data_IF_695333908858
#
_entry.id   IF_695333908858
#
_cell.length_a   1.000
_cell.length_b   1.000
_cell.length_c   1.000
_cell.angle_alpha   90.00
_cell.angle_beta   90.00
_cell.angle_gamma   90.00
#
_symmetry.space_group_name_H-M   'P 1'
#
loop_
_entity.id
_entity.type
_entity.pdbx_description
1 polymer ?
#
# COMPACT_ATOMS: atom_id res chain seq x y z
N UNK A 1 20.95 10.28 -7.95
CA UNK A 1 19.59 10.78 -7.21
C UNK A 1 18.62 10.72 -7.23
N UNK A 2 17.94 9.89 -7.93
CA UNK A 2 16.78 9.45 -7.84
C UNK A 2 16.51 8.53 -6.87
N UNK A 3 17.54 7.99 -6.32
CA UNK A 3 17.62 6.97 -5.34
C UNK A 3 17.12 7.20 -3.73
N UNK A 4 17.67 8.82 -3.77
CA UNK A 4 17.42 9.61 -2.48
C UNK A 4 16.07 10.04 -2.24
N UNK A 5 15.72 10.48 -3.84
CA UNK A 5 14.19 10.84 -3.77
C UNK A 5 13.10 9.97 -3.41
N UNK A 6 12.99 8.87 -4.46
CA UNK A 6 12.55 8.14 -3.60
C UNK A 6 12.34 6.92 -2.68
N UNK A 7 13.97 7.22 -1.98
CA UNK A 7 13.89 6.42 -0.50
C UNK A 7 13.22 7.79 0.55
N UNK A 8 13.28 8.86 0.13
CA UNK A 8 12.65 9.79 1.10
C UNK A 8 10.60 9.83 1.12
N UNK A 9 10.39 9.74 -0.18
CA UNK A 9 9.23 9.22 -0.42
C UNK A 9 8.56 8.45 0.30
N UNK A 10 9.41 7.14 -0.30
CA UNK A 10 9.09 6.16 0.56
C UNK A 10 9.14 6.20 2.26
N UNK A 11 10.08 7.00 2.40
CA UNK A 11 9.98 7.27 4.09
C UNK A 11 8.86 8.01 4.78
N UNK A 12 8.44 8.83 4.13
CA UNK A 12 7.31 9.75 4.20
C UNK A 12 6.35 8.84 4.00
N UNK A 13 6.08 8.03 3.42
CA UNK A 13 4.63 7.30 3.06
C UNK A 13 4.38 6.08 4.07
N UNK A 14 5.64 5.25 4.59
CA UNK A 14 5.51 4.95 6.17
C UNK A 14 5.00 5.59 7.34
N UNK A 15 5.52 6.92 7.23
CA UNK A 15 5.11 7.82 8.64
C UNK A 15 3.29 8.09 8.14
N UNK A 16 2.64 8.60 6.25
CA UNK A 16 1.24 8.72 6.25
C UNK A 16 0.64 7.59 6.83
N UNK A 17 0.99 6.54 6.37
CA UNK A 17 0.52 4.86 6.51
C UNK A 17 0.03 4.67 7.76
N UNK A 18 1.40 4.71 8.28
CA UNK A 18 1.18 4.58 10.34
C UNK A 18 0.47 5.96 11.26
N UNK A 19 0.88 7.02 10.38
CA UNK A 19 -0.87 8.26 11.17
C UNK A 19 -1.95 7.60 10.90
N UNK A 20 -2.42 7.45 9.61
CA UNK A 20 -3.53 7.13 8.98
C UNK A 20 -4.25 5.84 10.18
N UNK A 21 -3.10 4.51 10.31
CA UNK A 21 -3.70 3.60 11.03
C UNK A 21 -4.16 3.52 12.40
N UNK A 22 -3.18 4.68 13.42
CA UNK A 22 -3.30 4.88 14.21
C UNK A 22 -4.79 5.72 14.63
N UNK A 23 -4.78 7.01 13.29
CA UNK A 23 -5.71 7.60 14.09
C UNK A 23 -7.05 6.76 13.43
N UNK A 24 -7.29 5.69 12.51
CA UNK A 24 -8.53 4.86 12.42
C UNK A 24 -8.69 3.86 13.43
N UNK A 25 -7.31 3.61 14.21
CA UNK A 25 -7.12 2.58 15.09
C UNK A 25 -8.67 3.85 16.02
N UNK A 26 -8.12 4.46 16.47
CA UNK A 26 -8.29 5.61 17.86
C UNK A 26 -9.62 5.56 16.87
N UNK A 27 -10.89 5.53 16.35
CA UNK A 27 -12.10 5.69 15.31
C UNK A 27 -12.79 4.89 15.25
N UNK A 28 -12.17 3.40 15.22
CA UNK A 28 -13.15 2.02 14.81
C UNK A 28 -13.27 1.75 16.14
N UNK A 29 -14.87 1.06 16.01
CA UNK A 29 -15.83 0.52 16.81
C UNK A 29 -14.55 -0.82 17.15
N UNK A 30 -15.84 -1.50 18.22
CA UNK A 30 -14.92 -2.48 19.13
C UNK A 30 -14.61 -3.78 18.02
N UNK A 31 -15.99 -3.80 16.65
CA UNK A 31 -16.09 -4.94 16.01
C UNK A 31 -15.58 -4.37 14.60
N UNK A 32 -14.71 -4.57 13.79
CA UNK A 32 -14.55 -3.54 12.12
C UNK A 32 -14.99 -4.92 11.10
N UNK A 33 -15.82 -4.45 10.75
CA UNK A 33 -16.26 -5.00 9.30
C UNK A 33 -15.33 -4.70 7.83
N UNK A 34 -15.03 -6.35 7.92
CA UNK A 34 -13.87 -5.90 6.36
C UNK A 34 -14.51 -6.56 5.14
N UNK A 35 -15.59 -6.79 4.89
CA UNK A 35 -16.14 -7.51 3.94
C UNK A 35 -17.59 -7.74 4.46
N UNK A 36 -18.39 -8.32 3.12
CA UNK A 36 -20.01 -8.84 3.21
C UNK A 36 -19.74 -10.18 2.67
N UNK A 37 -20.20 -11.41 3.54
CA UNK A 37 -19.58 -12.77 2.95
C UNK A 37 -21.54 -12.93 2.17
N UNK A 38 -21.38 -14.07 2.17
CA UNK A 38 -23.04 -14.43 0.95
C UNK A 38 -24.21 -14.59 2.81
N UNK A 39 -23.27 -15.04 3.37
CA UNK A 39 -24.37 -14.99 5.12
C UNK A 39 -23.92 -14.01 6.00
N UNK A 40 -23.08 -13.71 6.46
CA UNK A 40 -22.68 -13.00 7.17
C UNK A 40 -21.61 -12.20 6.69
N UNK A 41 -21.71 -10.82 7.46
CA UNK A 41 -20.29 -10.00 7.61
C UNK A 41 -19.43 -11.09 7.80
N UNK A 42 -17.91 -10.04 7.20
CA UNK A 42 -16.88 -10.92 7.67
C UNK A 42 -15.96 -10.01 8.90
N UNK A 43 -15.98 -10.19 10.22
CA UNK A 43 -15.64 -9.15 10.68
C UNK A 43 -14.90 -9.74 11.33
N UNK A 44 -13.62 -8.61 12.39
CA UNK A 44 -13.04 -8.60 13.38
C UNK A 44 -13.15 -8.24 14.38
N UNK A 45 -12.62 -8.44 15.77
CA UNK A 45 -12.41 -7.34 16.42
C UNK A 45 -11.51 -6.48 16.06
N UNK A 46 -11.55 -4.78 16.52
CA UNK A 46 -10.81 -3.70 16.20
C UNK A 46 -8.83 -3.90 16.25
N UNK A 47 -8.86 -4.11 17.85
CA UNK A 47 -7.58 -4.85 18.33
C UNK A 47 -6.92 -5.94 16.95
N UNK A 48 -7.61 -7.22 17.08
CA UNK A 48 -6.98 -8.06 16.00
C UNK A 48 -6.39 -7.53 14.23
N UNK A 49 -7.81 -6.31 13.96
CA UNK A 49 -7.77 -5.98 13.10
C UNK A 49 -6.37 -4.82 12.67
N UNK A 50 -6.35 -4.38 13.96
CA UNK A 50 -4.93 -3.27 13.94
C UNK A 50 -3.41 -4.17 14.14
N UNK A 51 -3.44 -5.28 14.73
CA UNK A 51 -2.00 -6.01 14.81
C UNK A 51 -2.20 -6.49 13.29
N UNK A 52 -2.83 -7.02 13.25
CA UNK A 52 -2.94 -8.08 11.66
C UNK A 52 -2.36 -7.00 10.48
N UNK A 53 -2.92 -5.41 10.46
CA UNK A 53 -2.84 -4.77 9.37
C UNK A 53 -1.06 -3.90 9.63
N UNK A 54 -0.92 -3.42 11.05
CA UNK A 54 0.43 -3.38 11.94
C UNK A 54 2.04 -4.17 11.20
N UNK A 55 1.66 -5.78 11.13
CA UNK A 55 2.17 -7.12 11.06
C UNK A 55 2.27 -6.67 9.05
N UNK A 56 1.69 -6.36 8.55
CA UNK A 56 1.35 -6.39 7.23
C UNK A 56 2.52 -4.96 6.83
N UNK A 57 1.50 -3.75 7.54
CA UNK A 57 2.44 -2.85 7.59
C UNK A 57 4.13 -3.02 7.56
N UNK A 58 4.53 -3.44 8.83
CA UNK A 58 5.84 -3.92 8.89
C UNK A 58 6.54 -4.32 7.78
N UNK A 59 5.83 -6.03 7.73
CA UNK A 59 6.31 -6.79 6.81
C UNK A 59 6.63 -6.16 5.10
N UNK A 60 5.98 -5.60 4.69
CA UNK A 60 6.01 -4.99 3.58
C UNK A 60 7.11 -3.71 3.60
N UNK A 61 7.28 -3.30 4.47
CA UNK A 61 8.31 -1.94 4.53
C UNK A 61 9.49 -2.66 5.04
N UNK A 62 9.62 -3.75 5.63
CA UNK A 62 10.86 -4.62 5.99
C UNK A 62 11.73 -5.09 4.94
N UNK A 63 10.80 -5.31 3.36
CA UNK A 63 11.17 -6.15 2.02
C UNK A 63 12.42 -4.92 1.27
N UNK A 64 12.07 -3.75 1.93
CA UNK A 64 13.14 -2.69 1.47
C UNK A 64 14.16 -2.67 1.67
N UNK A 65 14.57 -2.73 3.60
CA UNK A 65 15.88 -3.30 4.00
C UNK A 65 16.33 -4.95 3.81
N UNK A 66 15.57 -5.41 3.28
CA UNK A 66 15.97 -7.15 3.08
C UNK A 66 17.14 -6.64 1.10
N UNK A 67 16.13 -6.21 0.31
CA UNK A 67 16.34 -5.72 -0.98
C UNK A 67 17.99 -5.16 -0.40
N UNK A 68 17.70 -4.07 0.13
CA UNK A 68 19.17 -3.18 -0.17
C UNK A 68 20.25 -3.74 0.14
N UNK A 69 20.10 -4.51 1.17
CA UNK A 69 21.00 -5.37 2.14
C UNK A 69 21.65 -6.49 1.56
N UNK A 70 20.87 -7.50 1.13
CA UNK A 70 21.04 -8.61 0.59
C UNK A 70 21.13 -8.94 -1.01
N UNK A 71 20.29 -7.96 -2.03
CA UNK A 71 20.05 -8.58 -3.13
C UNK A 71 21.33 -8.06 -4.16
N UNK A 72 22.35 -6.62 -3.63
CA UNK A 72 23.15 -6.08 -4.58
C UNK A 72 23.24 -5.99 -5.61
N UNK A 73 21.94 -4.58 -6.02
CA UNK A 73 20.98 -4.41 -7.22
C UNK A 73 21.46 -3.04 -7.28
N UNK A 74 21.13 -2.55 -8.32
CA UNK A 74 21.72 -1.41 -9.17
C UNK A 74 21.02 -0.10 -8.56
N UNK A 75 21.32 1.03 -8.45
CA UNK A 75 20.47 1.95 -7.98
C UNK A 75 19.27 2.29 -8.89
N UNK A 76 19.22 1.62 -9.81
CA UNK A 76 17.74 1.85 -10.59
C UNK A 76 16.55 1.22 -10.21
N UNK A 77 17.18 -0.01 -9.81
CA UNK A 77 16.27 -1.16 -9.36
C UNK A 77 16.25 -0.63 -7.71
N UNK A 78 17.08 -0.07 -7.13
CA UNK A 78 16.65 0.23 -5.61
C UNK A 78 15.49 1.19 -5.28
N UNK A 79 15.96 2.31 -6.76
CA UNK A 79 14.81 3.47 -6.64
C UNK A 79 13.22 2.91 -7.33
N UNK A 80 13.58 2.22 -8.22
CA UNK A 80 12.03 1.42 -8.84
C UNK A 80 11.33 0.70 -7.52
N UNK A 81 11.86 0.30 -6.48
CA UNK A 81 11.44 -0.27 -5.59
C UNK A 81 11.04 0.37 -4.33
N UNK A 82 11.91 0.96 -3.89
CA UNK A 82 11.46 2.34 -3.09
C UNK A 82 9.89 2.88 -3.94
N UNK A 83 9.91 3.21 -5.02
CA UNK A 83 8.86 4.09 -5.35
C UNK A 83 7.42 2.40 -5.31
N UNK A 84 7.90 1.40 -5.68
CA UNK A 84 6.99 0.25 -5.22
C UNK A 84 6.06 0.27 -3.89
N UNK A 85 7.25 0.47 -2.98
CA UNK A 85 6.67 0.36 -1.74
C UNK A 85 5.64 1.52 -1.19
N UNK A 86 6.18 2.84 -2.27
CA UNK A 86 5.51 3.94 -1.49
C UNK A 86 4.14 3.95 -2.09
N UNK A 87 3.98 3.43 -3.15
CA UNK A 87 2.75 3.08 -4.24
C UNK A 87 1.94 2.14 -3.51
N UNK A 88 2.33 1.04 -2.69
CA UNK A 88 2.17 0.42 -1.88
C UNK A 88 1.33 0.51 -0.30
N UNK A 89 2.40 2.12 0.15
CA UNK A 89 1.60 2.25 1.61
C UNK A 89 0.70 3.01 0.82
N UNK A 90 0.27 4.02 0.16
CA UNK A 90 -0.24 4.87 -0.21
C UNK A 90 -1.92 3.96 -0.89
N UNK A 91 -1.77 3.27 -1.51
CA UNK A 91 -2.66 1.83 -1.72
C UNK A 91 -3.69 1.38 0.13
N UNK A 92 -2.79 1.31 0.88
CA UNK A 92 -3.35 1.00 2.28
C UNK A 92 -3.42 1.75 2.93
N UNK A 93 -3.27 3.32 2.81
CA UNK A 93 -3.99 4.44 3.46
C UNK A 93 -5.74 4.54 2.51
N UNK A 94 -5.91 4.28 1.33
CA UNK A 94 -6.81 4.34 0.55
C UNK A 94 -8.07 3.08 1.13
N UNK A 95 -7.10 2.21 1.51
CA UNK A 95 -7.90 1.01 2.06
C UNK A 95 -8.24 1.13 3.19
N UNK A 96 -7.48 1.63 4.10
CA UNK A 96 -7.64 2.11 5.80
C UNK A 96 -9.20 2.93 5.79
N UNK A 97 -8.64 4.09 4.66
CA UNK A 97 -9.75 5.14 4.66
C UNK A 97 -11.21 4.48 4.01
N UNK A 98 -11.41 3.64 3.51
CA UNK A 98 -12.48 3.00 2.80
C UNK A 98 -13.29 2.24 4.00
N UNK A 99 -12.25 1.49 5.02
CA UNK A 99 -12.96 0.39 5.96
C UNK A 99 -13.26 1.53 6.90
N UNK A 100 -12.74 2.43 6.93
CA UNK A 100 -13.20 3.31 7.91
C UNK A 100 -14.72 4.00 7.73
N UNK A 101 -14.58 4.34 6.23
CA UNK A 101 -15.69 4.81 5.77
C UNK A 101 -17.26 3.65 6.21
N UNK A 102 -16.91 2.74 5.45
CA UNK A 102 -17.80 1.13 5.58
C UNK A 102 -18.26 1.06 6.64
N UNK A 103 -17.02 1.45 7.98
CA UNK A 103 -17.92 1.08 9.40
C UNK A 103 -18.15 2.47 9.91
N UNK A 104 -18.35 3.71 9.31
CA UNK A 104 -18.86 4.66 10.17
C UNK A 104 -20.64 4.39 9.90
N UNK A 105 -21.04 4.87 11.06
CA UNK A 105 -22.72 4.85 11.47
C UNK A 105 -23.36 5.97 10.54
N UNK A 106 -22.56 6.54 9.10
CA UNK A 106 -23.11 7.45 8.52
C UNK A 106 -23.51 6.75 6.93
N UNK A 107 -24.75 7.34 6.42
CA UNK A 107 -25.33 7.03 5.44
C UNK A 107 -23.87 7.38 3.94
N UNK A 108 -23.14 6.60 3.49
CA UNK A 108 -22.41 7.25 2.31
C UNK A 108 -22.65 6.74 1.29
N UNK A 109 -22.76 7.98 0.27
CA UNK A 109 -23.00 7.51 -1.61
C UNK A 109 -21.62 7.02 -1.52
N UNK A 110 -21.27 5.60 -1.57
CA UNK A 110 -20.32 4.61 -2.31
C UNK A 110 -20.18 4.52 -4.30
N UNK A 111 -20.90 4.85 -4.47
CA UNK A 111 -20.26 5.36 -6.02
C UNK A 111 -19.36 5.81 -6.20
N UNK A 112 -19.03 7.21 -5.35
CA UNK A 112 -17.94 7.99 -5.63
C UNK A 112 -16.54 7.44 -5.38
N UNK A 113 -16.37 6.62 -4.62
CA UNK A 113 -15.70 6.35 -3.93
C UNK A 113 -14.78 4.75 -4.84
N UNK A 114 -15.40 4.58 -5.75
CA UNK A 114 -14.89 3.42 -6.79
C UNK A 114 -13.35 3.56 -7.53
N UNK A 115 -14.01 4.70 -8.05
CA UNK A 115 -12.98 5.40 -8.73
C UNK A 115 -11.40 6.07 -7.62
N UNK A 116 -11.27 6.17 -6.78
CA UNK A 116 -10.05 6.00 -5.83
C UNK A 116 -9.43 4.79 -5.78
N UNK A 117 -10.68 3.64 -5.17
CA UNK A 117 -10.06 2.69 -4.63
C UNK A 117 -9.83 1.99 -6.31
N UNK A 118 -10.39 1.95 -7.51
CA UNK A 118 -9.93 1.29 -8.42
C UNK A 118 -8.26 2.31 -9.05
N UNK A 119 -8.42 3.31 -8.91
CA UNK A 119 -7.24 4.16 -9.44
C UNK A 119 -6.20 3.78 -8.76
N UNK A 120 -6.18 3.84 -7.28
CA UNK A 120 -5.16 2.89 -6.49
C UNK A 120 -4.49 1.75 -6.87
N UNK A 121 -5.29 0.65 -6.97
CA UNK A 121 -4.91 -0.42 -7.90
C UNK A 121 -4.82 -0.50 -9.21
N UNK A 122 -4.90 0.63 -10.13
CA UNK A 122 -4.09 0.72 -11.45
C UNK A 122 -2.31 1.45 -11.00
N UNK A 123 -2.91 2.21 -10.22
CA UNK A 123 -1.62 2.76 -9.65
C UNK A 123 -0.29 1.56 -9.13
N UNK A 124 -0.99 1.00 -8.44
CA UNK A 124 -0.01 -0.32 -8.25
C UNK A 124 0.32 -1.20 -9.41
N UNK A 125 -0.28 -1.48 -10.17
CA UNK A 125 -0.76 -2.38 -11.42
C UNK A 125 0.56 -1.89 -12.25
N UNK A 126 0.14 -0.32 -12.58
CA UNK A 126 1.13 0.35 -13.74
C UNK A 126 2.07 0.24 -12.95
N UNK A 127 2.29 0.41 -11.82
CA UNK A 127 4.31 0.47 -11.62
C UNK A 127 4.71 -0.93 -11.50
N UNK A 128 3.92 -1.52 -11.56
CA UNK A 128 4.43 -3.59 -11.59
C UNK A 128 5.09 -3.41 -12.97
N UNK A 129 3.61 -3.01 -14.39
CA UNK A 129 4.33 -3.18 -15.07
C UNK A 129 5.20 -2.30 -16.39
N UNK A 130 4.91 -1.02 -15.22
CA UNK A 130 5.97 -0.20 -16.37
C UNK A 130 7.23 -0.41 -15.79
N UNK A 131 7.56 -0.75 -14.71
CA UNK A 131 9.31 -1.25 -14.24
C UNK A 131 9.55 -2.43 -15.19
N UNK A 132 8.78 -3.71 -15.25
CA UNK A 132 8.68 -4.85 -15.87
C UNK A 132 9.55 -4.37 -17.71
N UNK A 133 8.46 -3.30 -18.39
CA UNK A 133 8.38 -3.08 -19.56
C UNK A 133 9.91 -2.54 -19.97
N UNK A 134 10.44 -1.54 -18.44
CA UNK A 134 11.67 -0.90 -18.67
C UNK A 134 12.41 -1.77 -18.54
N UNK A 135 12.82 -2.67 -18.03
CA UNK A 135 13.51 -3.97 -17.79
C UNK A 135 13.74 -4.41 -18.94
N UNK A 136 12.58 -5.25 -19.55
CA UNK A 136 12.57 -5.68 -21.01
C UNK A 136 13.60 -5.11 -21.94
N UNK A 137 12.72 -3.85 -22.22
CA UNK A 137 12.93 -2.61 -23.42
C UNK A 137 14.78 -2.68 -23.13
N UNK A 138 15.05 -2.28 -22.28
CA UNK A 138 16.47 -1.89 -21.72
C UNK A 138 17.54 -3.13 -22.41
N UNK A 139 16.97 -4.62 -22.10
CA UNK A 139 17.80 -5.76 -22.32
C UNK A 139 17.97 -5.74 -23.40
N UNK A 140 16.65 -5.56 -24.60
CA UNK A 140 16.96 -5.48 -25.61
C UNK A 140 17.38 -5.01 -26.49
N UNK A 141 18.06 -3.75 -26.11
CA UNK A 141 18.84 -2.26 -26.26
C UNK A 141 20.05 -2.77 -25.86
N UNK A 142 20.79 -3.26 -24.94
CA UNK A 142 22.00 -3.90 -25.04
C UNK A 142 22.42 -4.84 -25.78
N UNK A 143 21.74 -5.76 -26.17
CA UNK A 143 21.60 -6.88 -27.34
C UNK A 143 21.51 -6.61 -28.84
N UNK A 144 21.22 -5.42 -29.27
CA UNK A 144 21.68 -4.58 -30.62
C UNK A 144 22.48 -3.63 -30.90
#
# INVERSE_FOLDING_TARGET
>A
MAVKIFRSVWFLSVLVVLFVLLYQYAAWPETVVIGQGEVNFISLSRDNFFYVTMALLAFVNVTVYIVRNFAKKSDEFQAWFYGFIAVINFFLVIALSFISLFNSNEDFRFGQIGFIIYGSLILVFSWIVGGLLYWFVRKRLQAA
#
